data_IF_085133076772
#
_entry.id   IF_085133076772
#
_cell.length_a   1.000
_cell.length_b   1.000
_cell.length_c   1.000
_cell.angle_alpha   90.00
_cell.angle_beta   90.00
_cell.angle_gamma   90.00
#
_symmetry.space_group_name_H-M   'P 1'
#
loop_
_entity.id
_entity.type
_entity.pdbx_description
1 polymer ?
#
# COMPACT_ATOMS: atom_id res chain seq x y z
N UNK A 1 -11.86 60.81 68.53
CA UNK A 1 -10.63 60.25 67.38
C UNK A 1 -11.05 61.12 66.14
N UNK A 2 -10.07 61.80 65.90
CA UNK A 2 -10.49 63.12 65.02
C UNK A 2 -10.82 62.76 63.47
N UNK A 3 -11.66 63.04 62.95
CA UNK A 3 -12.32 63.05 61.61
C UNK A 3 -11.23 62.15 60.49
N UNK A 4 -10.12 63.28 60.39
CA UNK A 4 -9.63 62.63 59.69
C UNK A 4 -8.64 61.21 59.60
N UNK A 5 -8.76 60.82 60.58
CA UNK A 5 -8.02 59.52 61.48
C UNK A 5 -9.11 58.29 60.90
N UNK A 6 -10.89 58.58 60.83
CA UNK A 6 -11.46 57.79 60.43
C UNK A 6 -11.67 57.32 58.74
N UNK A 7 -10.84 58.64 58.21
CA UNK A 7 -11.21 58.74 56.50
C UNK A 7 -9.69 57.85 56.25
N UNK A 8 -8.56 57.87 56.54
CA UNK A 8 -7.62 57.21 56.88
C UNK A 8 -8.05 55.58 56.46
N UNK A 9 -8.33 55.17 57.99
CA UNK A 9 -8.34 54.34 58.31
C UNK A 9 -9.98 53.57 56.89
N UNK A 10 -10.93 54.04 57.04
CA UNK A 10 -11.81 53.57 56.11
C UNK A 10 -11.49 53.70 54.41
N UNK A 11 -10.22 55.13 53.81
CA UNK A 11 -9.46 54.57 52.36
C UNK A 11 -8.75 53.16 52.40
N UNK A 12 -7.99 53.10 54.08
CA UNK A 12 -7.19 51.84 53.33
C UNK A 12 -8.68 50.26 53.71
N UNK A 13 -9.24 50.47 54.25
CA UNK A 13 -9.87 48.83 54.41
C UNK A 13 -11.22 49.11 52.79
N UNK A 14 -11.10 49.85 52.12
CA UNK A 14 -11.93 50.17 50.84
C UNK A 14 -10.86 49.97 49.88
N UNK A 15 -9.84 49.64 49.83
CA UNK A 15 -8.42 49.91 49.09
C UNK A 15 -7.53 47.89 49.32
N UNK A 16 -8.15 47.68 50.40
CA UNK A 16 -8.00 45.82 50.70
C UNK A 16 -9.11 45.41 50.45
N UNK A 17 -10.05 45.98 50.33
CA UNK A 17 -11.02 45.25 49.91
C UNK A 17 -11.38 45.01 48.46
N UNK A 18 -10.64 45.73 47.77
CA UNK A 18 -10.81 46.31 46.11
C UNK A 18 -9.57 44.88 46.38
N UNK A 19 -8.39 45.36 46.33
CA UNK A 19 -7.32 44.23 46.62
C UNK A 19 -7.98 42.62 46.46
N UNK A 20 -8.45 42.43 47.70
CA UNK A 20 -9.17 41.57 47.69
C UNK A 20 -9.97 40.60 46.12
N UNK A 21 -10.96 41.54 45.83
CA UNK A 21 -11.40 41.26 45.22
C UNK A 21 -10.96 40.83 43.49
N UNK A 22 -10.34 41.53 43.78
CA UNK A 22 -9.51 41.72 42.09
C UNK A 22 -8.32 40.18 42.32
N UNK A 23 -7.92 40.51 43.69
CA UNK A 23 -7.20 38.71 43.67
C UNK A 23 -8.11 37.53 43.51
N UNK A 24 -9.40 37.44 44.25
CA UNK A 24 -10.34 36.42 44.08
C UNK A 24 -10.89 36.40 42.50
N UNK A 25 -11.07 37.73 41.88
CA UNK A 25 -11.35 37.66 40.40
C UNK A 25 -10.25 36.48 39.65
N UNK A 26 -9.31 37.15 39.95
CA UNK A 26 -8.10 36.61 38.95
C UNK A 26 -7.88 35.21 39.21
N UNK A 27 -7.75 34.52 40.69
CA UNK A 27 -7.89 33.66 40.91
C UNK A 27 -9.47 32.54 40.79
N UNK A 28 -10.09 32.91 40.52
CA UNK A 28 -11.43 32.51 39.92
C UNK A 28 -11.46 32.20 38.79
N UNK A 29 -10.87 33.14 37.91
CA UNK A 29 -10.72 33.48 36.53
C UNK A 29 -9.62 32.05 35.60
N UNK A 30 -8.66 32.26 36.77
CA UNK A 30 -7.38 30.56 36.55
C UNK A 30 -8.09 29.61 36.58
N UNK A 31 -9.00 29.78 37.50
CA UNK A 31 -9.76 28.30 37.79
C UNK A 31 -10.05 27.89 36.66
N UNK A 32 -11.29 28.71 36.47
CA UNK A 32 -12.03 28.31 35.38
C UNK A 32 -11.55 27.67 33.97
N UNK A 33 -10.21 28.70 33.77
CA UNK A 33 -9.58 29.07 32.45
C UNK A 33 -8.84 27.15 32.64
N UNK A 34 -8.29 26.93 33.73
CA UNK A 34 -7.37 25.08 34.34
C UNK A 34 -8.54 23.69 33.91
N UNK A 35 -9.88 24.32 34.36
CA UNK A 35 -10.98 23.24 33.99
C UNK A 35 -11.61 23.11 32.52
N UNK A 36 -11.36 24.41 31.83
CA UNK A 36 -11.67 24.18 30.04
C UNK A 36 -10.52 23.53 29.68
N UNK A 37 -9.56 23.97 30.21
CA UNK A 37 -8.28 23.29 29.31
C UNK A 37 -8.59 21.54 29.67
N UNK A 38 -8.74 21.37 31.04
CA UNK A 38 -8.79 19.83 31.00
C UNK A 38 -9.95 18.93 30.52
N UNK A 39 -10.98 19.97 30.49
CA UNK A 39 -12.60 19.44 29.58
C UNK A 39 -11.90 19.09 28.26
N UNK A 40 -11.22 20.02 27.97
CA UNK A 40 -11.07 19.88 25.61
C UNK A 40 -9.98 19.15 25.62
N UNK A 41 -8.78 18.74 26.88
CA UNK A 41 -7.80 17.50 26.83
C UNK A 41 -8.57 16.04 26.82
N UNK A 42 -9.77 15.91 27.77
CA UNK A 42 -10.67 15.18 28.26
C UNK A 42 -11.15 14.13 26.72
N UNK A 43 -12.04 15.22 26.55
CA UNK A 43 -12.49 15.56 25.13
C UNK A 43 -11.46 14.89 24.02
N UNK A 44 -10.65 15.76 23.85
CA UNK A 44 -9.91 14.79 22.48
C UNK A 44 -8.79 13.33 23.12
N UNK A 45 -8.88 13.20 24.05
CA UNK A 45 -8.68 11.55 24.32
C UNK A 45 -9.33 10.92 24.38
N UNK A 46 -10.72 11.15 24.64
CA UNK A 46 -12.27 10.16 24.13
C UNK A 46 -11.86 10.27 23.00
N UNK A 47 -11.89 11.33 21.85
CA UNK A 47 -12.20 11.16 20.68
C UNK A 47 -11.13 10.86 19.63
N UNK A 48 -9.95 10.38 20.01
CA UNK A 48 -8.98 9.79 20.07
C UNK A 48 -8.90 7.98 19.64
N UNK A 49 -9.44 7.72 21.52
CA UNK A 49 -9.57 6.40 21.84
C UNK A 49 -11.00 5.93 21.03
N UNK A 50 -12.27 6.84 20.81
CA UNK A 50 -13.02 6.58 19.92
C UNK A 50 -12.87 5.83 18.76
N UNK A 51 -11.75 7.29 17.88
CA UNK A 51 -11.24 6.76 16.38
C UNK A 51 -10.25 5.41 16.24
N UNK A 52 -9.67 5.07 17.39
CA UNK A 52 -8.99 3.71 17.66
C UNK A 52 -9.47 2.61 17.85
N UNK A 53 -10.41 2.60 18.60
CA UNK A 53 -11.61 1.67 18.50
C UNK A 53 -12.35 1.58 17.25
N UNK A 54 -12.59 2.40 16.57
CA UNK A 54 -13.15 2.83 15.24
C UNK A 54 -12.40 1.72 14.35
N UNK A 55 -11.38 2.00 14.18
CA UNK A 55 -9.81 1.18 13.45
C UNK A 55 -9.84 0.33 13.88
N UNK A 56 -9.56 -0.31 14.87
CA UNK A 56 -9.36 -1.36 15.58
C UNK A 56 -10.85 -2.77 14.66
N UNK A 57 -11.90 -2.27 15.26
CA UNK A 57 -13.22 -3.12 14.71
C UNK A 57 -13.56 -3.08 13.14
N UNK A 58 -12.87 -1.86 11.96
CA UNK A 58 -12.42 -2.08 10.40
C UNK A 58 -11.55 -3.06 10.35
N UNK A 59 -10.47 -2.98 11.58
CA UNK A 59 -9.44 -4.33 11.17
C UNK A 59 -9.78 -5.27 11.27
N UNK A 60 -10.81 -5.47 12.20
CA UNK A 60 -11.04 -7.08 12.56
C UNK A 60 -12.30 -7.30 11.63
N UNK A 61 -12.91 -6.52 11.21
CA UNK A 61 -14.28 -7.00 10.22
C UNK A 61 -14.05 -7.17 8.84
N UNK A 62 -12.22 -6.56 8.42
CA UNK A 62 -11.42 -7.25 7.42
C UNK A 62 -10.55 -8.37 7.57
N UNK A 63 -11.15 -9.03 8.57
CA UNK A 63 -10.40 -10.94 8.80
C UNK A 63 -12.14 -11.22 8.13
N UNK A 64 -11.28 -11.49 6.89
CA UNK A 64 -12.83 -12.83 6.54
C UNK A 64 -11.77 -13.97 7.25
N UNK A 65 -12.68 -14.59 8.25
CA UNK A 65 -12.22 -15.56 8.66
C UNK A 65 -12.37 -16.76 7.95
N UNK A 66 -12.82 -17.03 7.04
CA UNK A 66 -12.92 -18.28 6.14
C UNK A 66 -13.24 -17.25 4.61
N UNK A 67 -12.05 -16.92 3.72
CA UNK A 67 -12.25 -17.23 2.55
C UNK A 67 -13.33 -18.02 1.91
N UNK A 68 -14.21 -17.55 1.11
CA UNK A 68 -14.98 -18.04 -0.17
C UNK A 68 -13.97 -18.81 -1.00
N UNK A 69 -13.41 -19.99 -0.83
CA UNK A 69 -12.42 -20.39 -2.30
C UNK A 69 -13.34 -20.58 -2.86
N UNK A 70 -13.52 -19.84 -4.14
CA UNK A 70 -14.29 -20.46 -5.30
C UNK A 70 -13.02 -21.50 -6.33
N UNK A 71 -13.56 -22.32 -6.49
CA UNK A 71 -12.66 -23.57 -6.78
C UNK A 71 -12.81 -23.14 -8.88
N UNK A 72 -11.64 -22.81 -8.90
CA UNK A 72 -11.53 -22.20 -10.34
C UNK A 72 -10.82 -23.69 -10.93
N UNK A 73 -11.04 -23.59 -12.68
CA UNK A 73 -10.71 -24.82 -13.18
C UNK A 73 -9.16 -24.53 -13.26
N UNK A 74 -8.00 -25.39 -13.90
CA UNK A 74 -6.42 -24.67 -13.74
C UNK A 74 -6.80 -23.83 -14.86
N UNK A 75 -5.99 -22.91 -15.25
CA UNK A 75 -6.07 -21.91 -15.86
C UNK A 75 -4.94 -22.31 -17.15
N UNK A 76 -5.30 -22.06 -18.62
CA UNK A 76 -4.94 -22.71 -19.93
C UNK A 76 -3.78 -22.06 -19.25
N UNK A 77 -2.29 -22.69 -20.32
CA UNK A 77 -0.78 -21.97 -20.56
C UNK A 77 -1.30 -21.06 -21.34
N UNK A 78 -0.06 -19.99 -20.99
CA UNK A 78 -0.03 -18.68 -21.46
C UNK A 78 0.83 -19.12 -23.15
N UNK A 79 -0.36 -17.67 -23.79
CA UNK A 79 0.52 -17.93 -24.97
C UNK A 79 0.98 -16.36 -25.13
N UNK A 80 2.51 -16.18 -24.99
CA UNK A 80 3.00 -15.09 -25.33
C UNK A 80 2.88 -14.50 -26.87
N UNK A 81 2.20 -14.80 -27.46
CA UNK A 81 1.85 -14.11 -28.91
C UNK A 81 0.60 -13.15 -28.56
N UNK A 82 -0.10 -13.98 -27.88
CA UNK A 82 -1.63 -13.19 -27.36
C UNK A 82 -1.21 -11.98 -26.43
N UNK A 83 -0.43 -12.56 -25.17
CA UNK A 83 0.33 -11.08 -24.64
C UNK A 83 0.30 -10.09 -25.25
N UNK A 84 1.27 -10.61 -26.20
CA UNK A 84 2.11 -8.78 -26.94
C UNK A 84 0.93 -8.21 -27.86
N UNK A 85 -0.36 -9.45 -28.28
CA UNK A 85 -1.04 -8.61 -28.85
C UNK A 85 -2.47 -8.36 -28.48
N UNK A 86 -2.63 -8.11 -27.21
CA UNK A 86 -4.30 -8.71 -26.63
C UNK A 86 -3.79 -8.01 -25.09
N UNK A 87 -2.90 -7.68 -24.77
CA UNK A 87 -3.16 -6.65 -23.38
C UNK A 87 -3.88 -5.67 -23.31
N UNK A 88 -4.09 -5.40 -22.57
CA UNK A 88 -5.24 -4.57 -21.41
C UNK A 88 -4.90 -3.54 -20.60
N UNK A 89 -5.02 -2.62 -20.30
CA UNK A 89 -4.25 -1.90 -19.02
C UNK A 89 -5.06 -2.01 -17.84
N UNK A 90 -5.57 -2.48 -16.72
CA UNK A 90 -6.24 -2.83 -15.89
C UNK A 90 -5.79 -2.75 -14.29
N UNK A 91 -5.23 -1.70 -14.46
CA UNK A 91 -4.40 -1.40 -13.20
C UNK A 91 -5.68 -1.42 -12.40
N UNK A 92 -5.41 -2.45 -11.03
CA UNK A 92 -5.89 -2.38 -10.16
C UNK A 92 -7.78 -2.93 -10.04
N UNK A 93 -7.60 -3.38 -11.10
CA UNK A 93 -9.08 -3.99 -11.34
C UNK A 93 -9.57 -5.22 -10.31
N UNK A 94 -8.65 -5.54 -9.65
CA UNK A 94 -8.91 -6.89 -8.52
C UNK A 94 -8.79 -6.49 -7.22
N UNK A 95 -8.14 -5.33 -6.93
CA UNK A 95 -7.87 -4.41 -5.75
C UNK A 95 -9.03 -3.27 -5.36
N UNK A 96 -9.09 -3.18 -4.57
CA UNK A 96 -10.20 -2.13 -4.16
C UNK A 96 -10.31 -1.24 -4.73
N UNK A 97 -9.45 -0.86 -5.44
CA UNK A 97 -8.97 0.61 -6.22
C UNK A 97 -10.03 1.19 -6.88
N UNK A 98 -11.09 0.36 -7.40
CA UNK A 98 -12.17 0.93 -8.53
C UNK A 98 -13.33 1.00 -8.20
N UNK A 99 -14.15 2.26 -7.93
CA UNK A 99 -15.47 2.23 -7.20
C UNK A 99 -16.26 2.15 -8.40
N UNK A 100 -16.27 2.09 -10.12
CA UNK A 100 -16.64 1.75 -10.98
C UNK A 100 -16.37 0.39 -11.53
N UNK A 101 -16.25 -0.72 -10.54
CA UNK A 101 -15.93 -2.10 -10.89
C UNK A 101 -16.78 -2.75 -12.25
N UNK A 102 -18.11 -2.86 -11.57
CA UNK A 102 -19.28 -3.50 -12.39
C UNK A 102 -18.77 -2.51 -13.92
N UNK A 103 -18.29 -1.33 -13.99
CA UNK A 103 -18.29 -1.05 -15.05
C UNK A 103 -16.95 -1.93 -16.21
N UNK A 104 -16.05 -1.40 -15.48
CA UNK A 104 -14.60 -2.42 -15.92
C UNK A 104 -15.08 -3.67 -16.16
N UNK A 105 -15.64 -4.85 -15.38
CA UNK A 105 -16.12 -6.06 -15.72
C UNK A 105 -16.76 -6.78 -16.63
N UNK A 106 -17.58 -5.51 -17.06
CA UNK A 106 -18.88 -5.48 -18.11
C UNK A 106 -17.71 -5.34 -19.68
N UNK A 107 -16.81 -4.46 -19.39
CA UNK A 107 -15.91 -3.89 -20.61
C UNK A 107 -15.15 -4.74 -20.81
N UNK A 108 -14.24 -5.66 -19.96
CA UNK A 108 -13.31 -6.77 -20.01
C UNK A 108 -14.08 -8.16 -20.52
N UNK A 109 -15.38 -8.32 -19.91
CA UNK A 109 -16.36 -9.44 -20.68
C UNK A 109 -16.60 -9.67 -22.37
N UNK A 110 -16.78 -8.08 -23.20
CA UNK A 110 -16.89 -7.65 -23.87
C UNK A 110 -16.25 -7.67 -25.02
N UNK A 111 -14.78 -7.55 -24.49
CA UNK A 111 -13.34 -7.03 -24.97
C UNK A 111 -12.56 -8.02 -25.86
N UNK A 112 -12.14 -8.17 -26.33
CA UNK A 112 -10.82 -9.12 -26.91
C UNK A 112 -9.44 -9.27 -25.80
N UNK A 113 -9.53 -8.56 -24.52
CA UNK A 113 -8.43 -9.04 -23.97
C UNK A 113 -7.96 -9.87 -23.42
N UNK A 114 -7.46 -10.67 -23.57
CA UNK A 114 -6.38 -11.53 -23.28
C UNK A 114 -5.59 -11.84 -21.77
N UNK A 115 -5.11 -10.63 -21.79
CA UNK A 115 -3.78 -10.25 -20.81
C UNK A 115 -4.46 -9.21 -20.01
N UNK A 116 -4.37 -8.98 -18.56
CA UNK A 116 -5.00 -7.79 -18.07
C UNK A 116 -4.09 -7.32 -16.95
N UNK A 117 -2.97 -6.61 -17.27
CA UNK A 117 -1.71 -6.40 -17.12
C UNK A 117 -2.12 -5.35 -15.90
N UNK A 118 -1.22 -5.51 -14.60
CA UNK A 118 -1.54 -5.41 -13.62
C UNK A 118 -2.77 -5.01 -12.43
N UNK A 119 -3.77 -6.48 -13.19
CA UNK A 119 -4.98 -6.79 -12.44
C UNK A 119 -4.66 -6.49 -11.41
N UNK A 120 -3.89 -7.13 -10.47
CA UNK A 120 -3.87 -6.90 -8.79
C UNK A 120 -2.58 -5.58 -8.72
N UNK A 121 -3.19 -4.80 -7.69
CA UNK A 121 -1.92 -4.04 -7.23
C UNK A 121 -1.28 -4.15 -6.26
N UNK A 122 -0.53 -4.04 -5.67
CA UNK A 122 -0.03 -4.32 -4.06
C UNK A 122 0.89 -2.69 -3.89
N UNK A 123 0.30 -2.08 -3.85
CA UNK A 123 0.85 -0.47 -4.28
C UNK A 123 0.50 0.21 -2.67
N UNK A 124 1.13 0.41 -2.02
CA UNK A 124 0.68 0.47 -0.45
C UNK A 124 -0.39 0.22 0.12
N UNK A 125 -0.75 -0.95 -0.20
CA UNK A 125 -1.52 -1.83 -0.09
C UNK A 125 -1.24 -3.11 -0.13
N UNK A 126 -1.24 -4.30 0.42
CA UNK A 126 -1.32 -5.58 0.37
C UNK A 126 -2.49 -6.27 -0.02
N UNK A 127 -2.29 -7.29 -0.97
CA UNK A 127 -3.18 -7.50 -1.82
C UNK A 127 -4.46 -8.22 -0.67
N UNK A 128 -5.47 -8.51 -1.17
CA UNK A 128 -6.88 -8.38 -0.23
C UNK A 128 -7.35 -9.86 -1.53
N UNK A 129 -7.31 -10.88 -0.97
CA UNK A 129 -7.10 -12.30 -1.97
C UNK A 129 -8.74 -12.34 -1.74
N UNK A 130 -9.57 -12.24 -0.83
CA UNK A 130 -10.96 -12.74 -1.10
C UNK A 130 -11.31 -11.37 -1.68
N UNK A 131 -11.28 -10.40 -1.91
CA UNK A 131 -11.98 -9.43 -2.55
C UNK A 131 -11.23 -9.86 -4.29
N UNK A 132 -10.18 -10.08 -4.58
CA UNK A 132 -9.66 -11.06 -6.25
C UNK A 132 -10.19 -11.74 -6.47
N UNK A 133 -10.77 -12.73 -5.26
CA UNK A 133 -11.37 -14.23 -5.63
C UNK A 133 -12.76 -13.51 -6.51
N UNK A 134 -13.61 -12.94 -5.66
CA UNK A 134 -14.56 -12.51 -5.89
C UNK A 134 -14.82 -11.40 -7.03
N UNK A 135 -13.67 -10.57 -7.29
CA UNK A 135 -13.89 -9.53 -8.93
C UNK A 135 -13.73 -11.10 -9.93
N UNK A 136 -12.47 -11.80 -9.25
CA UNK A 136 -11.96 -12.74 -10.98
C UNK A 136 -13.71 -13.52 -11.40
N UNK A 137 -14.25 -13.58 -10.11
CA UNK A 137 -15.52 -14.99 -9.80
C UNK A 137 -16.72 -14.21 -11.09
N UNK A 138 -16.52 -12.80 -10.98
CA UNK A 138 -17.70 -12.04 -11.77
C UNK A 138 -17.27 -11.97 -13.53
N UNK A 139 -15.70 -12.28 -13.80
CA UNK A 139 -15.20 -12.02 -14.99
C UNK A 139 -15.66 -13.51 -15.93
N UNK A 140 -16.70 -13.04 -16.95
CA UNK A 140 -16.73 -15.26 -17.48
C UNK A 140 -16.66 -15.32 -18.29
N UNK A 141 -15.06 -14.44 -19.04
CA UNK A 141 -13.96 -14.72 -19.93
C UNK A 141 -12.99 -15.66 -19.13
N UNK A 142 -12.79 -17.19 -19.92
CA UNK A 142 -12.34 -18.19 -19.23
C UNK A 142 -10.89 -18.13 -19.56
N UNK A 143 -10.48 -17.43 -20.53
CA UNK A 143 -9.30 -17.39 -21.30
C UNK A 143 -8.14 -16.28 -20.58
N UNK A 144 -8.45 -14.92 -19.87
CA UNK A 144 -7.56 -14.10 -19.39
C UNK A 144 -6.52 -14.67 -18.44
N UNK A 145 -5.66 -14.02 -18.71
CA UNK A 145 -4.42 -14.16 -18.06
C UNK A 145 -4.49 -12.78 -17.10
N UNK A 146 -4.75 -12.80 -15.60
CA UNK A 146 -4.33 -11.84 -14.74
C UNK A 146 -2.83 -11.53 -14.60
N UNK A 147 -2.70 -9.71 -14.30
CA UNK A 147 -1.17 -9.97 -13.97
C UNK A 147 -1.34 -9.17 -12.48
N UNK A 148 -0.64 -9.71 -11.57
CA UNK A 148 -0.11 -9.10 -10.79
C UNK A 148 1.34 -8.37 -10.56
N UNK A 149 1.29 -7.14 -9.68
CA UNK A 149 2.24 -5.93 -9.94
C UNK A 149 2.54 -6.04 -8.61
N UNK A 150 4.36 -6.24 -8.09
CA UNK A 150 4.56 -6.51 -7.31
C UNK A 150 5.16 -5.21 -6.96
N UNK A 151 5.07 -4.07 -6.34
CA UNK A 151 5.13 -2.75 -6.39
C UNK A 151 6.83 -2.30 -5.64
N UNK A 152 7.54 -1.57 -6.23
CA UNK A 152 8.76 -0.96 -5.24
C UNK A 152 8.33 -0.21 -4.01
N UNK A 153 7.20 0.12 -3.37
CA UNK A 153 6.52 0.74 -2.47
C UNK A 153 6.04 0.27 -1.95
N UNK A 154 5.89 0.35 -0.37
CA UNK A 154 5.20 -0.18 0.30
C UNK A 154 5.07 0.47 1.52
N UNK A 155 3.58 0.58 2.14
CA UNK A 155 3.47 1.54 3.65
C UNK A 155 4.51 0.44 4.76
N UNK A 156 5.33 1.12 5.48
CA UNK A 156 5.61 0.79 6.55
C UNK A 156 5.05 0.45 7.96
N UNK A 157 3.92 0.74 7.62
CA UNK A 157 2.44 0.80 9.62
C UNK A 157 1.47 -0.27 8.46
N UNK A 158 1.52 -0.52 7.41
CA UNK A 158 0.57 -1.38 6.94
C UNK A 158 0.65 -2.58 7.69
N UNK A 159 -0.71 -3.26 8.04
CA UNK A 159 -0.67 -4.10 8.75
C UNK A 159 -1.90 -5.48 7.99
N UNK A 160 -1.17 -6.63 7.64
CA UNK A 160 -1.62 -7.61 6.77
C UNK A 160 -1.74 -8.87 7.26
N UNK A 161 -2.91 -9.07 6.84
CA UNK A 161 -3.58 -10.30 6.89
C UNK A 161 -2.71 -11.72 7.49
N UNK A 162 -2.37 -12.72 8.53
CA UNK A 162 -1.82 -13.39 9.01
C UNK A 162 -1.69 -14.56 7.94
N UNK A 163 -0.41 -14.58 7.74
CA UNK A 163 -0.04 -15.97 6.50
C UNK A 163 -0.20 -17.11 6.76
N UNK A 164 0.00 -18.24 6.03
CA UNK A 164 -0.24 -19.44 6.37
C UNK A 164 -0.20 -20.17 7.46
N UNK A 165 0.91 -19.52 8.48
CA UNK A 165 0.84 -20.30 9.79
C UNK A 165 0.49 -19.33 10.88
N UNK A 166 -0.47 -18.18 10.14
CA UNK A 166 -1.16 -17.38 11.29
C UNK A 166 -0.01 -16.32 12.02
N UNK A 167 0.54 -15.83 11.34
CA UNK A 167 1.98 -14.93 11.49
C UNK A 167 1.26 -13.63 10.69
N UNK A 168 1.89 -12.35 11.44
CA UNK A 168 1.53 -10.78 11.06
C UNK A 168 2.98 -10.70 10.44
N UNK A 169 2.86 -10.26 9.01
CA UNK A 169 4.26 -9.77 8.04
C UNK A 169 4.57 -8.30 9.23
N UNK A 170 5.93 -8.10 8.98
CA UNK A 170 6.52 -6.73 9.86
C UNK A 170 6.77 -6.01 8.45
N UNK A 171 6.08 -4.80 8.35
CA UNK A 171 6.36 -3.90 7.04
C UNK A 171 7.50 -3.22 6.96
N UNK A 172 7.71 -2.91 8.02
CA UNK A 172 8.44 -2.10 8.73
C UNK A 172 10.02 -2.58 8.47
N UNK A 173 9.81 -4.17 8.57
CA UNK A 173 11.63 -4.49 8.72
C UNK A 173 11.57 -5.22 7.33
N UNK A 174 10.52 -5.20 6.01
CA UNK A 174 10.87 -4.95 4.91
C UNK A 174 11.24 -4.07 4.08
N UNK A 175 11.49 -2.82 4.65
CA UNK A 175 12.00 -1.94 4.33
C UNK A 175 13.93 -1.50 4.10
N UNK A 176 14.16 -0.91 3.33
CA UNK A 176 15.75 -1.04 3.08
C UNK A 176 16.31 -0.11 3.78
N UNK A 177 17.22 -0.27 4.55
CA UNK A 177 17.90 1.03 5.57
C UNK A 177 17.99 2.40 4.79
N UNK A 178 17.74 3.03 5.57
CA UNK A 178 16.97 4.89 4.91
C UNK A 178 16.49 4.62 3.62
N UNK A 179 15.86 3.50 3.31
CA UNK A 179 14.51 3.38 2.81
C UNK A 179 13.16 4.33 2.83
N UNK A 180 12.65 4.71 3.99
CA UNK A 180 12.01 5.36 4.73
C UNK A 180 11.89 7.03 4.43
N UNK A 181 12.09 7.49 3.11
CA UNK A 181 12.30 8.91 2.61
C UNK A 181 10.74 9.60 2.15
N UNK A 182 9.35 8.54 2.23
CA UNK A 182 8.16 9.12 1.88
C UNK A 182 8.18 9.32 0.44
N UNK A 183 9.27 8.34 -0.53
CA UNK A 183 9.26 9.12 -1.87
C UNK A 183 7.57 8.96 -2.43
N UNK A 184 7.29 7.94 -2.58
CA UNK A 184 5.46 7.98 -2.73
C UNK A 184 4.31 7.98 -2.02
N UNK A 185 4.82 9.24 -0.85
CA UNK A 185 3.82 9.20 -0.10
C UNK A 185 3.96 9.28 1.51
N UNK A 186 3.25 9.76 2.58
CA UNK A 186 3.55 9.23 3.50
C UNK A 186 3.87 7.70 4.29
N UNK A 187 4.29 7.63 5.19
CA UNK A 187 4.94 6.06 5.19
C UNK A 187 5.50 5.04 4.08
N UNK A 188 5.68 5.87 3.14
CA UNK A 188 6.04 4.67 2.40
C UNK A 188 7.83 4.72 2.41
N UNK A 189 8.12 3.26 2.30
CA UNK A 189 9.51 2.40 1.76
C UNK A 189 9.93 2.09 0.83
N UNK A 190 11.01 1.97 0.13
CA UNK A 190 11.90 1.09 -0.23
C UNK A 190 11.43 -0.62 0.92
N UNK A 191 10.94 -1.79 -0.28
CA UNK A 191 11.44 -2.61 0.14
C UNK A 191 13.10 -3.30 -0.17
N UNK A 192 13.36 -4.26 0.60
CA UNK A 192 14.61 -4.79 0.24
C UNK A 192 14.82 -6.46 0.22
N UNK A 193 15.29 -6.54 -0.81
CA UNK A 193 15.23 -8.36 -1.30
C UNK A 193 16.23 -8.40 -0.21
N UNK A 194 16.80 -8.15 0.23
CA UNK A 194 18.00 -8.24 1.40
C UNK A 194 17.23 -8.96 2.79
N UNK A 195 15.83 -8.32 2.74
CA UNK A 195 15.14 -8.70 4.33
C UNK A 195 14.44 -10.24 3.49
N UNK A 196 15.08 -11.00 4.98
CA UNK A 196 13.86 -12.27 4.78
C UNK A 196 12.40 -11.75 5.33
N UNK A 197 12.21 -10.67 5.81
CA UNK A 197 10.81 -10.22 5.88
C UNK A 197 9.80 -10.37 4.76
N UNK A 198 10.83 -9.30 3.80
CA UNK A 198 10.28 -9.43 2.36
C UNK A 198 10.16 -10.35 1.41
N UNK A 199 11.15 -11.28 1.20
CA UNK A 199 11.44 -12.52 1.00
C UNK A 199 9.89 -13.03 1.13
N UNK A 200 9.98 -13.52 2.16
CA UNK A 200 8.70 -14.32 2.93
C UNK A 200 7.23 -14.07 2.47
N UNK A 201 7.22 -12.16 2.41
CA UNK A 201 6.29 -11.88 1.72
C UNK A 201 5.72 -12.03 0.28
N UNK A 202 7.24 -11.98 -0.75
CA UNK A 202 6.85 -12.00 -1.75
C UNK A 202 6.51 -13.74 -2.17
N UNK A 203 6.65 -14.52 -1.77
CA UNK A 203 6.82 -15.74 -1.66
C UNK A 203 5.12 -16.24 -1.08
N UNK A 204 4.65 -15.66 -0.05
CA UNK A 204 3.59 -15.61 0.43
C UNK A 204 2.37 -15.22 -0.65
N UNK A 205 2.66 -14.17 -1.29
CA UNK A 205 1.51 -13.39 -1.98
C UNK A 205 1.29 -13.78 -3.41
N UNK A 206 2.34 -14.17 -3.70
CA UNK A 206 2.96 -15.02 -5.20
C UNK A 206 2.44 -16.36 -5.22
N UNK A 207 2.20 -16.69 -3.74
CA UNK A 207 1.90 -18.68 -4.42
C UNK A 207 0.42 -18.32 -4.33
N UNK A 208 -0.10 -17.59 -3.21
CA UNK A 208 -1.78 -17.13 -3.08
C UNK A 208 -2.08 -16.99 -4.61
N UNK A 209 -1.50 -16.23 -4.85
CA UNK A 209 -1.90 -15.36 -6.11
C UNK A 209 -2.17 -16.81 -7.18
N UNK A 210 -1.08 -17.73 -7.44
CA UNK A 210 -1.06 -18.84 -8.30
C UNK A 210 -2.11 -19.46 -7.96
N UNK A 211 -2.44 -19.68 -6.82
CA UNK A 211 -3.67 -20.83 -6.27
C UNK A 211 -4.95 -20.44 -6.62
N UNK A 212 -4.70 -19.19 -6.76
CA UNK A 212 -6.26 -18.05 -7.65
C UNK A 212 -6.30 -18.43 -8.97
N UNK A 213 -5.28 -18.78 -9.69
CA UNK A 213 -5.06 -18.74 -11.02
C UNK A 213 -4.78 -17.33 -11.59
N UNK A 214 -3.87 -16.65 -10.79
CA UNK A 214 -2.73 -15.38 -11.24
C UNK A 214 -1.82 -15.95 -12.58
N UNK A 215 -1.36 -15.30 -13.36
CA UNK A 215 -0.62 -16.16 -14.21
C UNK A 215 0.52 -15.08 -14.34
N UNK A 216 0.83 -13.81 -14.36
CA UNK A 216 1.95 -12.98 -14.86
C UNK A 216 2.49 -12.34 -13.22
N UNK A 217 3.29 -12.22 -13.41
CA UNK A 217 4.59 -11.21 -11.96
C UNK A 217 5.06 -10.62 -12.50
N UNK A 218 4.47 -9.09 -12.30
CA UNK A 218 5.11 -7.90 -12.95
C UNK A 218 6.23 -7.25 -11.54
N UNK A 219 7.52 -7.34 -11.57
CA UNK A 219 8.26 -6.34 -10.50
C UNK A 219 8.49 -5.16 -11.48
N UNK A 220 7.85 -4.11 -10.06
CA UNK A 220 7.96 -2.86 -10.24
C UNK A 220 9.38 -2.45 -10.18
N UNK A 221 9.90 -1.42 -10.78
CA UNK A 221 10.66 -0.56 -10.59
C UNK A 221 11.95 -1.37 -9.64
N UNK A 222 12.39 -2.82 -10.52
CA UNK A 222 12.94 -3.98 -9.75
C UNK A 222 14.45 -2.84 -9.05
N UNK A 223 15.54 -2.83 -10.13
CA UNK A 223 16.33 -1.56 -9.05
C UNK A 223 16.15 -1.20 -7.89
N UNK A 224 15.39 -0.59 -7.78
CA UNK A 224 14.67 0.08 -5.72
C UNK A 224 14.89 -0.65 -4.79
N UNK A 225 14.29 -2.25 -5.84
CA UNK A 225 13.77 -3.10 -4.74
C UNK A 225 15.45 -4.29 -4.26
N UNK A 226 16.23 -4.23 -5.46
CA UNK A 226 17.19 -4.89 -5.08
C UNK A 226 18.40 -4.24 -4.06
N UNK A 227 18.52 -5.07 -3.16
CA UNK A 227 19.62 -4.74 -2.28
C UNK A 227 20.94 -4.64 -2.46
N UNK A 228 22.12 -4.20 -1.68
CA UNK A 228 23.38 -4.17 -2.09
C UNK A 228 24.08 -5.75 -2.65
N UNK A 229 23.47 -7.40 -2.34
CA UNK A 229 23.39 -8.76 -2.68
C UNK A 229 22.02 -8.92 -3.89
N UNK A 230 22.78 -8.46 -4.82
CA UNK A 230 21.82 -8.98 -6.34
C UNK A 230 21.26 -10.59 -6.72
N UNK A 231 21.82 -11.31 -5.48
CA UNK A 231 21.91 -13.10 -5.53
C UNK A 231 20.27 -13.34 -5.52
N UNK A 232 19.25 -12.40 -4.67
CA UNK A 232 17.81 -12.37 -4.51
C UNK A 232 16.76 -12.46 -5.73
N UNK A 233 17.05 -11.78 -6.78
CA UNK A 233 16.25 -11.61 -7.60
C UNK A 233 16.45 -13.10 -8.40
N UNK A 234 17.09 -13.93 -9.01
CA UNK A 234 17.25 -14.81 -9.15
C UNK A 234 16.60 -15.94 -8.66
N UNK A 235 16.46 -15.75 -7.36
CA UNK A 235 16.09 -17.25 -6.56
C UNK A 235 14.52 -16.66 -6.13
N UNK A 236 14.39 -15.18 -6.52
CA UNK A 236 12.70 -15.32 -6.10
C UNK A 236 11.95 -15.71 -7.35
N UNK A 237 12.81 -15.22 -8.16
CA UNK A 237 12.06 -15.90 -10.12
C UNK A 237 12.11 -17.16 -9.94
N UNK A 238 12.92 -17.89 -9.18
CA UNK A 238 12.88 -19.77 -9.71
C UNK A 238 12.31 -19.87 -8.34
N UNK A 239 11.46 -19.66 -7.43
CA UNK A 239 10.78 -19.86 -6.14
C UNK A 239 9.46 -19.60 -7.09
N UNK A 240 8.99 -18.53 -7.73
CA UNK A 240 7.90 -18.80 -8.58
C UNK A 240 7.57 -19.23 -9.35
N UNK A 241 8.98 -19.76 -10.08
CA UNK A 241 8.27 -20.80 -11.36
C UNK A 241 8.45 -22.12 -10.83
N UNK A 242 9.03 -22.52 -9.67
CA UNK A 242 9.24 -23.68 -8.68
C UNK A 242 7.61 -23.98 -8.03
N UNK A 243 7.07 -23.29 -7.74
CA UNK A 243 5.71 -23.19 -7.26
C UNK A 243 4.89 -23.25 -7.97
N UNK A 244 4.68 -22.29 -9.13
CA UNK A 244 3.83 -22.83 -10.37
C UNK A 244 3.70 -23.76 -10.89
N UNK A 245 5.31 -24.26 -11.38
CA UNK A 245 5.08 -25.71 -11.68
C UNK A 245 4.79 -27.17 -11.21
N UNK A 246 4.71 -26.94 -9.52
CA UNK A 246 4.47 -27.34 -8.38
C UNK A 246 2.67 -27.64 -8.87
N UNK A 247 2.03 -26.05 -8.96
CA UNK A 247 0.64 -26.43 -9.22
C UNK A 247 0.25 -26.73 -10.52
N UNK A 248 1.06 -26.77 -11.44
CA UNK A 248 0.64 -27.26 -12.84
C UNK A 248 0.10 -25.98 -13.73
N UNK A 249 0.67 -24.52 -12.80
CA UNK A 249 0.30 -23.23 -13.69
C UNK A 249 1.21 -23.07 -14.62
N UNK A 250 1.19 -22.74 -15.48
CA UNK A 250 1.67 -21.45 -16.57
C UNK A 250 1.81 -20.29 -16.06
N UNK A 251 3.17 -19.54 -15.73
CA UNK A 251 3.36 -18.27 -15.10
C UNK A 251 4.41 -17.37 -16.42
N UNK A 252 4.27 -16.23 -15.84
CA UNK A 252 5.15 -15.40 -17.07
C UNK A 252 5.47 -14.28 -15.80
N UNK A 253 6.88 -14.13 -16.36
CA UNK A 253 7.43 -12.69 -15.04
C UNK A 253 8.17 -12.21 -15.82
N UNK A 254 7.58 -10.58 -15.62
CA UNK A 254 8.45 -9.61 -15.90
C UNK A 254 9.12 -8.61 -14.65
N UNK A 255 9.57 -7.30 -15.74
CA UNK A 255 10.57 -6.82 -14.55
C UNK A 255 10.27 -5.37 -15.60
N UNK A 256 10.07 -4.45 -14.41
CA UNK A 256 10.15 -2.61 -14.59
C UNK A 256 11.80 -2.35 -14.33
N UNK A 257 12.80 -2.23 -15.71
CA UNK A 257 14.04 -2.69 -15.15
C UNK A 257 15.11 -0.83 -14.95
N UNK A 258 14.43 -0.28 -15.43
CA UNK A 258 15.24 1.38 -15.09
C UNK A 258 16.18 0.75 -16.38
N UNK A 259 17.65 1.07 -16.26
CA UNK A 259 18.83 1.54 -16.61
C UNK A 259 19.28 0.07 -16.72
N UNK A 260 18.93 -1.16 -16.21
CA UNK A 260 19.98 -2.27 -16.00
C UNK A 260 20.08 -2.79 -17.65
N UNK A 261 20.95 -3.13 -18.25
CA UNK A 261 21.35 -3.13 -19.44
C UNK A 261 21.74 -4.83 -19.73
N UNK A 262 22.59 -5.65 -18.40
CA UNK A 262 23.08 -6.27 -18.20
C UNK A 262 21.87 -7.76 -18.89
N UNK A 263 22.45 -8.31 -19.69
CA UNK A 263 21.78 -9.55 -20.53
C UNK A 263 21.39 -10.78 -19.90
N UNK A 264 22.49 -10.89 -19.01
CA UNK A 264 22.05 -12.29 -17.75
C UNK A 264 21.12 -12.22 -17.08
N UNK A 265 21.21 -10.59 -16.60
CA UNK A 265 19.92 -10.51 -15.85
C UNK A 265 18.61 -9.99 -16.08
N UNK A 266 18.58 -9.70 -17.55
CA UNK A 266 17.36 -9.71 -17.94
C UNK A 266 16.84 -11.20 -18.65
N UNK A 267 17.36 -11.16 -18.71
CA UNK A 267 17.17 -12.95 -19.15
C UNK A 267 16.28 -13.73 -18.18
N UNK A 268 16.50 -13.33 -16.88
CA UNK A 268 15.50 -13.92 -15.74
C UNK A 268 14.18 -13.82 -15.90
N UNK A 269 13.56 -12.51 -16.98
CA UNK A 269 12.24 -12.28 -17.47
C UNK A 269 11.89 -12.99 -18.59
N UNK A 270 10.64 -13.08 -18.38
CA UNK A 270 9.99 -13.26 -19.80
C UNK A 270 9.52 -12.31 -20.60
N UNK A 271 9.47 -10.96 -20.03
CA UNK A 271 9.38 -10.01 -20.59
C UNK A 271 9.70 -8.94 -19.58
N UNK A 272 10.28 -7.82 -20.04
CA UNK A 272 11.00 -6.11 -19.80
C UNK A 272 9.57 -5.52 -20.49
N UNK A 273 9.38 -4.49 -19.02
CA UNK A 273 7.91 -3.47 -19.42
C UNK A 273 8.86 -2.18 -18.63
N UNK A 274 8.58 -1.41 -19.85
CA UNK A 274 9.07 -0.16 -19.77
C UNK A 274 8.07 0.91 -20.65
N UNK A 275 8.47 2.20 -20.97
CA UNK A 275 8.14 3.31 -22.14
C UNK A 275 9.31 3.27 -23.07
N UNK A 276 8.78 3.55 -23.87
CA UNK A 276 9.76 3.95 -25.18
C UNK A 276 9.13 5.88 -25.13
N UNK A 277 9.64 6.45 -24.64
CA UNK A 277 9.98 8.16 -24.94
C UNK A 277 9.67 8.35 -25.72
N UNK A 278 9.08 9.90 -26.26
CA UNK A 278 8.60 10.32 -27.07
C UNK A 278 9.26 11.88 -26.97
N UNK A 279 9.98 12.45 -28.51
CA UNK A 279 10.34 13.38 -28.19
C UNK A 279 9.71 14.65 -28.43
N UNK A 280 10.12 15.71 -28.02
CA UNK A 280 8.82 17.17 -27.89
C UNK A 280 8.77 17.11 -29.81
N UNK A 281 9.30 16.40 -30.88
CA UNK A 281 8.87 16.52 -32.44
C UNK A 281 7.78 15.15 -32.36
N UNK A 282 7.18 14.15 -31.48
CA UNK A 282 6.40 12.71 -31.62
C UNK A 282 7.35 11.79 -32.20
N UNK A 283 8.44 11.82 -32.17
CA UNK A 283 9.23 10.74 -32.75
C UNK A 283 10.14 9.87 -31.56
N UNK A 284 9.46 8.31 -31.60
CA UNK A 284 10.11 7.41 -30.38
C UNK A 284 11.91 7.61 -30.09
N UNK A 285 12.02 7.65 -29.46
CA UNK A 285 13.50 7.92 -28.93
C UNK A 285 14.06 6.48 -28.38
N UNK A 286 15.41 6.68 -29.01
CA UNK A 286 16.17 5.64 -29.32
C UNK A 286 17.55 5.13 -28.53
N UNK A 287 16.35 4.30 -26.89
CA UNK A 287 17.77 4.27 -25.94
C UNK A 287 16.15 3.74 -24.97
N UNK A 288 16.81 3.12 -23.43
CA UNK A 288 15.80 3.08 -22.38
C UNK A 288 15.11 4.26 -21.98
N UNK A 289 14.01 4.20 -22.05
CA UNK A 289 12.96 5.17 -21.12
C UNK A 289 13.67 6.68 -21.30
N UNK A 290 13.72 7.52 -22.56
CA UNK A 290 14.30 8.86 -23.16
C UNK A 290 12.94 9.25 -23.70
N UNK A 291 12.83 10.45 -23.87
CA UNK A 291 13.14 11.82 -23.98
C UNK A 291 14.17 12.72 -22.03
N UNK A 292 15.20 12.43 -22.69
CA UNK A 292 15.97 13.15 -21.11
C UNK A 292 15.48 12.64 -19.76
N UNK A 293 15.22 10.95 -19.51
CA UNK A 293 14.61 10.95 -18.64
C UNK A 293 13.87 10.84 -17.57
N UNK A 294 12.82 10.68 -17.14
CA UNK A 294 11.44 10.55 -16.23
C UNK A 294 12.09 11.34 -14.96
N UNK A 295 11.50 12.88 -14.43
CA UNK A 295 11.62 12.88 -13.25
C UNK A 295 11.33 12.39 -11.87
#
# INVERSE_FOLDING_TARGET
MSIKRKLVIFSILVVLLATFFVAWFLIRENNLRKEAEKAAIMERIEATRKAAEEEEEARKSRVIENPIIIKRPKPKPVSMERVRKQGCVADGLLSEYNPENDKFIELINRSNCYYLHRAVETWLTPPDFTTIDYVMSQITKKDVVYGMFIAEAIDYRDEYFKDITGREFDFEKMCREGGKENPWGPHTCKPDFGSKEYRDYIEYITHRAIDLGIQSFTFGQIYMQEGSDKDWAPKIVKDIRDYAKKKGVDVIIGAQTGAITDPSYLGLFDYIEGGVGIDGNGNVENGPCLSWRGG
#
